data_IF_523877154733
#
_entry.id   IF_523877154733
#
_cell.length_a   1.000
_cell.length_b   1.000
_cell.length_c   1.000
_cell.angle_alpha   90.00
_cell.angle_beta   90.00
_cell.angle_gamma   90.00
#
_symmetry.space_group_name_H-M   'P 1'
#
loop_
_entity.id
_entity.type
_entity.pdbx_description
1 polymer ?
#
# COMPACT_ATOMS: atom_id res chain seq x y z
N UNK A 1 5.84 -23.68 -37.89
CA UNK A 1 4.55 -23.26 -36.92
C UNK A 1 5.05 -23.67 -35.36
N UNK A 2 5.66 -22.63 -34.46
CA UNK A 2 5.78 -22.55 -33.79
C UNK A 2 4.79 -22.21 -32.72
N UNK A 3 4.91 -23.22 -31.82
CA UNK A 3 3.31 -22.94 -30.64
C UNK A 3 3.67 -21.42 -29.81
N UNK A 4 3.23 -20.41 -30.22
CA UNK A 4 2.85 -19.42 -29.12
C UNK A 4 2.87 -19.92 -27.80
N UNK A 5 3.50 -19.51 -26.72
CA UNK A 5 3.64 -19.70 -25.42
C UNK A 5 2.39 -18.73 -25.16
N UNK A 6 1.29 -19.49 -24.63
CA UNK A 6 0.05 -18.65 -24.00
C UNK A 6 1.28 -18.52 -22.96
N UNK A 7 1.25 -17.34 -22.43
CA UNK A 7 1.32 -16.46 -21.15
C UNK A 7 0.44 -16.28 -20.59
N UNK A 8 0.18 -17.42 -19.89
CA UNK A 8 -1.09 -18.09 -18.80
C UNK A 8 0.13 -16.91 -17.12
N UNK A 9 0.10 -15.63 -17.72
CA UNK A 9 -0.18 -14.80 -16.41
C UNK A 9 -1.81 -15.27 -15.68
N UNK A 10 -2.04 -16.21 -14.57
CA UNK A 10 -2.85 -16.19 -13.70
C UNK A 10 -3.62 -15.10 -13.46
N UNK A 11 -5.18 -15.41 -13.57
CA UNK A 11 -5.76 -14.61 -13.17
C UNK A 11 -5.54 -14.12 -12.15
N UNK A 12 -4.90 -13.35 -12.17
CA UNK A 12 -4.31 -12.19 -10.67
C UNK A 12 -5.62 -11.50 -10.08
N UNK A 13 -6.36 -10.75 -11.38
CA UNK A 13 -7.84 -10.11 -10.72
C UNK A 13 -8.52 -10.95 -10.58
N UNK A 14 -8.72 -12.05 -10.51
CA UNK A 14 -10.07 -13.09 -9.98
C UNK A 14 -10.56 -13.10 -8.89
N UNK A 15 -9.42 -12.92 -7.29
CA UNK A 15 -9.41 -13.72 -6.17
C UNK A 15 -9.53 -12.46 -5.03
N UNK A 16 -9.26 -11.46 -5.72
CA UNK A 16 -9.41 -10.18 -4.44
C UNK A 16 -10.59 -9.53 -4.29
N UNK A 17 -11.87 -10.59 -3.44
CA UNK A 17 -12.85 -9.81 -3.64
C UNK A 17 -12.24 -8.35 -2.84
N UNK A 18 -13.17 -7.24 -2.58
CA UNK A 18 -12.48 -6.10 -1.96
C UNK A 18 -12.42 -6.30 -0.63
N UNK A 19 -13.40 -7.01 0.29
CA UNK A 19 -13.40 -7.42 1.51
C UNK A 19 -12.00 -8.45 2.14
N UNK A 20 -11.86 -9.01 1.13
CA UNK A 20 -10.82 -10.11 1.11
C UNK A 20 -9.63 -9.49 1.27
N UNK A 21 -9.84 -8.43 0.04
CA UNK A 21 -8.44 -7.06 0.04
C UNK A 21 -8.36 -6.38 1.19
N UNK A 22 -9.21 -5.57 1.80
CA UNK A 22 -9.46 -5.16 2.87
C UNK A 22 -8.57 -5.77 4.09
N UNK A 23 -9.45 -7.29 4.49
CA UNK A 23 -8.59 -8.25 5.95
C UNK A 23 -7.56 -8.69 5.60
N UNK A 24 -7.00 -9.05 4.58
CA UNK A 24 -4.92 -8.99 4.20
C UNK A 24 -4.44 -8.03 4.37
N UNK A 25 -5.24 -6.52 3.97
CA UNK A 25 -4.25 -5.38 4.37
C UNK A 25 -4.10 -5.14 5.40
N UNK A 26 -5.10 -5.29 6.40
CA UNK A 26 -5.60 -4.94 7.46
C UNK A 26 -4.95 -5.81 8.99
N UNK A 27 -4.75 -7.12 8.37
CA UNK A 27 -4.17 -8.14 9.27
C UNK A 27 -2.37 -8.08 8.71
N UNK A 28 -2.20 -7.74 7.67
CA UNK A 28 -0.75 -7.10 7.51
C UNK A 28 -0.20 -5.85 8.04
N UNK A 29 -1.40 -4.67 8.21
CA UNK A 29 -1.24 -3.71 9.32
C UNK A 29 -0.96 -3.98 10.29
N UNK A 30 -1.95 -4.47 10.91
CA UNK A 30 -1.63 -5.16 12.72
C UNK A 30 -0.53 -5.55 12.81
N UNK A 31 -0.06 -6.57 11.93
CA UNK A 31 1.05 -7.31 12.44
C UNK A 31 2.33 -6.42 12.13
N UNK A 32 2.21 -5.52 10.68
CA UNK A 32 3.85 -4.75 10.64
C UNK A 32 3.77 -3.69 12.21
N UNK A 33 2.68 -3.25 12.15
CA UNK A 33 2.69 -1.97 13.62
C UNK A 33 3.00 -2.89 15.23
N UNK A 34 2.71 -3.79 14.82
CA UNK A 34 3.39 -4.67 16.20
C UNK A 34 4.74 -5.18 16.10
N UNK A 35 5.34 -5.33 15.25
CA UNK A 35 6.57 -5.95 14.60
C UNK A 35 7.79 -4.49 14.60
N UNK A 36 7.07 -3.68 13.87
CA UNK A 36 7.79 -2.86 13.47
C UNK A 36 7.68 -1.61 14.29
N UNK A 37 6.89 -1.11 15.44
CA UNK A 37 6.64 -0.23 16.09
C UNK A 37 8.04 0.16 17.11
N UNK A 38 8.88 -0.75 17.33
CA UNK A 38 9.26 -0.61 18.48
C UNK A 38 10.79 -0.37 17.50
N UNK A 39 10.91 -0.55 16.26
CA UNK A 39 12.05 0.01 15.84
C UNK A 39 12.00 1.52 15.12
N UNK A 40 10.49 2.16 14.86
CA UNK A 40 10.41 3.00 14.31
C UNK A 40 10.75 3.79 15.59
N UNK A 41 10.31 3.72 16.89
CA UNK A 41 10.43 4.45 18.11
C UNK A 41 11.81 4.74 18.58
N UNK A 42 12.22 3.42 18.56
CA UNK A 42 14.25 3.59 18.57
C UNK A 42 15.06 4.13 17.92
N UNK A 43 14.37 4.81 16.38
CA UNK A 43 15.03 5.13 15.46
C UNK A 43 14.57 6.71 15.65
N UNK A 44 12.89 7.23 15.79
CA UNK A 44 12.77 8.58 16.48
C UNK A 44 13.82 9.10 17.31
N UNK A 45 13.68 8.15 18.81
CA UNK A 45 14.84 8.65 19.47
C UNK A 45 16.25 8.22 19.24
N UNK A 46 16.53 7.52 18.81
CA UNK A 46 18.33 7.61 18.29
C UNK A 46 18.57 9.21 17.62
N UNK A 47 17.75 9.60 17.09
CA UNK A 47 17.38 10.89 16.01
C UNK A 47 17.21 12.44 17.02
N UNK A 48 16.44 12.27 18.01
CA UNK A 48 15.96 13.23 18.67
C UNK A 48 17.17 13.07 20.00
N UNK A 49 17.31 12.34 20.54
CA UNK A 49 18.16 12.23 21.89
C UNK A 49 19.95 12.13 21.39
N UNK A 50 20.15 12.24 19.95
CA UNK A 50 21.21 11.62 19.39
C UNK A 50 22.19 10.79 19.89
N UNK A 51 21.59 9.77 20.72
CA UNK A 51 22.00 8.43 21.36
C UNK A 51 22.25 7.54 19.84
N UNK A 52 23.41 5.95 20.17
CA UNK A 52 22.96 4.96 19.60
C UNK A 52 21.99 4.41 19.29
N UNK A 53 21.74 3.90 17.96
CA UNK A 53 20.15 3.58 18.11
C UNK A 53 19.78 1.62 18.62
N UNK A 54 20.70 1.18 19.42
CA UNK A 54 20.85 0.07 19.97
C UNK A 54 21.35 0.27 21.38
N UNK A 55 20.71 1.47 22.13
CA UNK A 55 20.69 1.97 23.49
C UNK A 55 19.42 1.29 24.00
N UNK A 56 19.73 0.59 25.07
CA UNK A 56 18.67 -0.03 25.97
C UNK A 56 17.47 0.93 26.48
N UNK A 57 17.99 2.44 26.73
CA UNK A 57 16.82 3.14 26.63
C UNK A 57 15.94 3.90 25.70
N UNK A 58 16.57 3.24 24.31
CA UNK A 58 15.56 3.45 23.31
C UNK A 58 14.70 2.70 23.41
N UNK A 59 14.57 1.98 24.01
CA UNK A 59 13.49 0.09 24.39
C UNK A 59 13.09 0.32 25.64
N UNK A 60 13.31 1.28 26.26
CA UNK A 60 12.76 1.23 27.48
C UNK A 60 10.95 1.39 27.47
N UNK A 61 10.42 2.01 26.72
CA UNK A 61 9.05 2.26 26.40
C UNK A 61 8.67 2.10 25.08
N UNK A 62 8.74 0.63 24.71
CA UNK A 62 8.75 0.73 22.65
C UNK A 62 7.73 0.69 22.05
N UNK A 63 6.33 0.69 23.51
CA UNK A 63 4.14 1.14 22.67
C UNK A 63 3.82 2.59 23.11
N UNK A 64 4.75 3.11 23.58
CA UNK A 64 4.38 4.62 23.40
C UNK A 64 3.96 5.00 22.40
N UNK A 65 3.11 5.69 21.82
CA UNK A 65 2.85 5.81 20.24
C UNK A 65 1.71 4.66 19.39
N UNK A 66 2.00 3.63 19.99
CA UNK A 66 1.78 2.13 19.50
C UNK A 66 0.30 2.01 18.69
N UNK A 67 -0.78 3.28 19.60
CA UNK A 67 -2.17 2.96 18.97
C UNK A 67 -2.70 3.75 18.05
N UNK A 68 -1.65 4.65 17.34
CA UNK A 68 -1.34 5.96 16.26
C UNK A 68 -0.75 4.98 15.24
N UNK A 69 0.04 4.34 15.58
CA UNK A 69 1.01 3.73 14.41
C UNK A 69 0.02 2.47 13.72
N UNK A 70 -0.71 2.12 14.96
CA UNK A 70 -1.57 0.47 14.57
C UNK A 70 -2.49 1.20 13.81
N UNK A 71 -3.34 2.27 13.79
CA UNK A 71 -4.63 2.24 13.41
C UNK A 71 -4.25 3.39 11.87
N UNK A 72 -3.41 3.90 11.85
CA UNK A 72 -2.51 4.54 10.36
C UNK A 72 -2.10 3.29 9.51
N UNK A 73 -1.46 2.14 10.40
CA UNK A 73 -0.73 1.03 9.13
C UNK A 73 -1.82 0.19 8.96
N UNK A 74 -2.95 0.05 9.62
CA UNK A 74 -4.29 -0.63 9.29
C UNK A 74 -5.26 -0.30 8.26
N UNK A 75 -5.23 1.15 8.49
CA UNK A 75 -6.34 2.06 7.96
C UNK A 75 -5.52 1.86 5.95
N UNK A 76 -4.40 2.77 6.44
CA UNK A 76 -3.53 2.86 5.17
C UNK A 76 -3.61 1.40 4.05
N UNK A 77 -3.03 0.26 4.99
CA UNK A 77 -2.94 -1.13 4.35
C UNK A 77 -4.23 -1.87 3.90
N UNK A 78 -5.39 -1.42 4.79
CA UNK A 78 -6.75 -2.09 4.65
C UNK A 78 -7.65 -1.21 3.14
N UNK A 79 -7.08 -0.09 3.26
CA UNK A 79 -7.49 0.88 2.22
C UNK A 79 -6.95 0.50 0.64
N UNK A 80 -5.73 0.17 0.89
CA UNK A 80 -5.04 0.36 -0.73
C UNK A 80 -5.54 -0.81 -1.59
N UNK A 81 -5.55 -1.54 -1.11
CA UNK A 81 -6.16 -2.56 -2.53
C UNK A 81 -7.78 -2.20 -3.00
N UNK A 82 -8.91 -1.93 -1.97
CA UNK A 82 -9.65 -1.66 -2.34
C UNK A 82 -9.50 -0.71 -3.12
N UNK A 83 -8.92 0.95 -2.96
CA UNK A 83 -8.97 1.95 -3.49
C UNK A 83 -8.13 2.10 -5.20
N UNK A 84 -6.96 1.13 -4.93
CA UNK A 84 -6.19 0.62 -5.94
C UNK A 84 -6.86 0.19 -7.44
N UNK A 85 -7.64 -0.71 -7.06
CA UNK A 85 -8.94 -1.71 -7.75
C UNK A 85 -9.87 -0.62 -8.40
N UNK A 86 -10.28 0.57 -7.41
CA UNK A 86 -11.37 1.44 -7.94
C UNK A 86 -10.46 2.60 -9.10
N UNK A 87 -9.43 2.96 -8.84
CA UNK A 87 -8.80 3.84 -9.43
C UNK A 87 -8.09 2.86 -10.62
N UNK A 88 -7.86 2.03 -10.65
CA UNK A 88 -7.22 0.90 -12.45
C UNK A 88 -8.37 0.81 -13.14
N UNK A 89 -9.56 0.52 -12.26
CA UNK A 89 -10.78 0.55 -12.94
C UNK A 89 -10.97 1.59 -13.96
N UNK A 90 -11.44 2.90 -13.00
CA UNK A 90 -11.21 4.25 -13.57
C UNK A 90 -10.08 4.93 -15.03
N UNK A 91 -9.05 4.15 -14.49
CA UNK A 91 -7.99 4.64 -15.13
C UNK A 91 -8.35 4.03 -16.72
N UNK A 92 -8.51 2.51 -16.66
CA UNK A 92 -8.21 1.78 -17.59
C UNK A 92 -9.98 1.61 -18.34
N UNK A 93 -10.59 2.35 -18.02
CA UNK A 93 -11.67 2.75 -18.75
C UNK A 93 -11.94 3.72 -19.32
N UNK A 94 -10.98 4.97 -18.62
CA UNK A 94 -10.37 6.37 -18.93
C UNK A 94 -10.09 5.86 -20.37
N UNK A 95 -8.63 5.44 -20.16
CA UNK A 95 -7.74 5.38 -21.23
C UNK A 95 -8.10 4.72 -22.28
N UNK A 96 -8.99 3.64 -22.25
CA UNK A 96 -9.96 3.01 -23.38
C UNK A 96 -10.70 3.56 -23.99
N UNK A 97 -11.68 4.53 -23.85
CA UNK A 97 -12.75 5.69 -23.80
C UNK A 97 -11.43 6.40 -24.60
N UNK A 98 -10.26 6.80 -24.33
CA UNK A 98 -9.68 8.11 -25.32
C UNK A 98 -9.13 7.76 -26.15
N UNK A 99 -7.81 6.37 -25.83
CA UNK A 99 -7.02 6.18 -26.86
C UNK A 99 -8.00 5.34 -27.65
N UNK A 100 -9.40 5.01 -27.94
CA UNK A 100 -9.96 3.87 -29.04
C UNK A 100 -9.11 3.56 -30.18
N UNK A 101 -8.47 4.55 -30.86
CA UNK A 101 -7.57 4.18 -32.15
C UNK A 101 -6.31 3.84 -32.03
N UNK A 102 -5.62 3.86 -30.38
CA UNK A 102 -4.25 3.70 -30.52
C UNK A 102 -3.87 2.39 -30.30
N UNK A 103 -2.98 1.95 -31.13
CA UNK A 103 -2.59 0.39 -30.65
C UNK A 103 -2.22 -0.14 -30.18
N UNK A 104 -2.27 -1.35 -29.67
CA UNK A 104 -2.54 -2.40 -28.30
C UNK A 104 -1.36 -2.85 -27.53
N UNK A 105 -0.31 -2.25 -27.63
CA UNK A 105 1.22 -2.28 -26.99
C UNK A 105 1.88 -1.59 -26.30
N UNK A 106 0.63 -0.86 -25.22
CA UNK A 106 1.23 -0.13 -24.68
C UNK A 106 0.56 0.99 -23.35
N UNK A 107 0.14 1.00 -22.70
CA UNK A 107 1.07 0.47 -21.51
C UNK A 107 0.24 -0.38 -19.84
N UNK A 108 0.10 -1.41 -19.65
CA UNK A 108 -0.57 -2.23 -18.15
C UNK A 108 0.43 -0.96 -17.65
N UNK A 109 1.70 -0.97 -17.03
CA UNK A 109 2.21 -0.28 -16.50
C UNK A 109 1.83 1.18 -15.95
N UNK A 110 1.40 2.04 -17.24
CA UNK A 110 1.05 3.68 -16.50
C UNK A 110 0.29 3.24 -16.49
N UNK A 111 -1.14 2.89 -16.46
CA UNK A 111 -2.18 2.84 -15.63
C UNK A 111 -2.06 2.49 -14.52
N UNK A 112 -1.35 1.85 -13.87
CA UNK A 112 -0.95 0.72 -12.95
C UNK A 112 -0.10 1.68 -12.32
N UNK A 113 0.80 2.62 -12.65
CA UNK A 113 1.69 3.84 -11.81
C UNK A 113 0.24 5.05 -11.92
N UNK A 114 -0.43 5.20 -12.43
CA UNK A 114 -1.44 6.66 -12.43
C UNK A 114 -2.27 6.07 -11.17
N UNK A 115 -2.83 4.94 -11.06
CA UNK A 115 -3.87 4.40 -9.96
C UNK A 115 -3.27 4.34 -8.70
N UNK A 116 -2.05 3.80 -8.63
CA UNK A 116 -1.22 3.65 -7.72
C UNK A 116 -0.68 5.53 -6.97
N UNK A 117 -0.50 6.18 -7.59
CA UNK A 117 -0.66 7.88 -7.41
C UNK A 117 -1.55 8.54 -6.40
N UNK A 118 -2.77 7.69 -7.48
CA UNK A 118 -4.23 8.46 -6.95
C UNK A 118 -4.58 7.42 -5.56
N UNK A 119 -4.52 6.24 -5.63
CA UNK A 119 -4.45 6.29 -4.48
C UNK A 119 -3.38 6.30 -3.22
N UNK A 120 -2.40 6.50 -3.52
CA UNK A 120 -1.88 6.77 -2.24
C UNK A 120 -1.38 8.66 -2.04
N UNK A 121 -2.76 9.26 -2.87
CA UNK A 121 -2.74 10.58 -2.14
C UNK A 121 -4.05 10.72 -1.99
N UNK A 122 -5.10 9.74 -2.33
CA UNK A 122 -6.47 9.17 -1.39
C UNK A 122 -5.94 9.13 0.02
N UNK A 123 -4.80 7.96 0.04
CA UNK A 123 -5.21 7.86 1.41
C UNK A 123 -4.00 9.05 2.17
N UNK A 124 -3.25 9.38 2.04
CA UNK A 124 -2.85 10.96 2.53
C UNK A 124 -3.68 11.65 3.06
N UNK A 125 -4.69 11.85 2.43
CA UNK A 125 -5.58 13.09 2.68
C UNK A 125 -6.67 12.40 3.72
N UNK A 126 -6.71 11.52 3.61
CA UNK A 126 -7.51 10.27 4.56
C UNK A 126 -7.29 10.39 6.13
N UNK A 127 -5.37 10.45 5.75
CA UNK A 127 -5.10 10.06 7.42
C UNK A 127 -4.07 10.94 8.10
N UNK A 128 -4.10 12.45 7.36
CA UNK A 128 -3.59 13.68 7.49
C UNK A 128 -4.67 14.14 8.93
N UNK A 129 -5.94 14.24 9.50
CA UNK A 129 -5.94 14.53 10.83
C UNK A 129 -5.16 13.51 11.81
N UNK A 130 -4.76 12.06 11.63
CA UNK A 130 -4.65 10.99 12.05
C UNK A 130 -2.95 11.24 12.33
N UNK A 131 -2.15 12.44 11.83
CA UNK A 131 -0.93 12.44 11.86
C UNK A 131 -0.43 13.58 12.12
#
# INVERSE_FOLDING_TARGET
QTPEAQDQRPEASAWYSNSKGFLVGTAVGVTLSGLFNPMDRALYLSVVEHRPFLSPLNFASPWEGFREAVVVRTVTGGLFFPLFETFLGIVTSCHQWICRDAGSGSRPLACATLAGQLTGVTIGVVMNPIN
#
